data_IF_459752088700
#
_entry.id   IF_459752088700
#
_cell.length_a   1.000
_cell.length_b   1.000
_cell.length_c   1.000
_cell.angle_alpha   90.00
_cell.angle_beta   90.00
_cell.angle_gamma   90.00
#
_symmetry.space_group_name_H-M   'P 1'
#
loop_
_entity.id
_entity.type
_entity.pdbx_description
1 polymer ?
#
# COMPACT_ATOMS: atom_id res chain seq x y z
N UNK A 1 -19.74 16.31 -26.46
CA UNK A 1 -20.14 15.28 -25.60
C UNK A 1 -19.43 14.31 -25.00
N UNK A 2 -18.11 14.07 -25.67
CA UNK A 2 -17.16 13.12 -25.42
C UNK A 2 -16.93 13.70 -23.84
N UNK A 3 -16.74 14.86 -23.40
CA UNK A 3 -16.41 15.34 -22.06
C UNK A 3 -17.11 14.83 -21.36
N UNK A 4 -18.22 15.45 -21.12
CA UNK A 4 -19.12 14.57 -20.34
C UNK A 4 -18.91 12.77 -19.92
N UNK A 5 -19.13 12.08 -21.19
CA UNK A 5 -18.91 11.04 -21.26
C UNK A 5 -17.31 10.34 -20.06
N UNK A 6 -16.51 11.08 -20.59
CA UNK A 6 -14.90 10.76 -19.62
C UNK A 6 -15.06 11.40 -18.24
N UNK A 7 -16.19 12.20 -17.80
CA UNK A 7 -16.26 12.69 -16.56
C UNK A 7 -17.33 12.12 -16.05
N UNK A 8 -18.55 11.11 -16.21
CA UNK A 8 -19.39 10.11 -15.97
C UNK A 8 -18.04 8.83 -15.44
N UNK A 9 -17.72 8.34 -16.56
CA UNK A 9 -16.52 7.50 -16.48
C UNK A 9 -16.05 7.63 -15.39
N UNK A 10 -14.67 8.46 -15.51
CA UNK A 10 -13.88 8.78 -13.86
C UNK A 10 -14.65 9.07 -12.79
N UNK A 11 -16.11 9.76 -12.66
CA UNK A 11 -16.50 9.53 -11.78
C UNK A 11 -17.35 8.39 -11.39
N UNK A 12 -17.78 7.35 -12.41
CA UNK A 12 -18.15 6.14 -12.00
C UNK A 12 -16.83 5.12 -11.49
N UNK A 13 -15.49 5.50 -12.40
CA UNK A 13 -14.21 4.80 -11.43
C UNK A 13 -14.18 5.37 -10.27
N UNK A 14 -14.10 6.46 -9.58
CA UNK A 14 -13.54 7.01 -8.82
C UNK A 14 -14.65 6.24 -7.56
N UNK A 15 -16.15 5.94 -8.03
CA UNK A 15 -17.09 5.34 -7.15
C UNK A 15 -16.54 3.70 -6.45
N UNK A 16 -16.32 3.36 -7.85
CA UNK A 16 -15.77 1.97 -7.75
C UNK A 16 -14.41 1.86 -6.71
N UNK A 17 -13.61 2.64 -7.45
CA UNK A 17 -12.10 2.65 -6.53
C UNK A 17 -12.38 2.85 -4.96
N UNK A 18 -13.12 3.88 -4.43
CA UNK A 18 -13.91 3.90 -3.07
C UNK A 18 -14.83 2.48 -2.28
N UNK A 19 -15.08 1.58 -3.17
CA UNK A 19 -15.76 0.51 -2.41
C UNK A 19 -14.35 -0.86 -2.46
N UNK A 20 -15.20 -0.85 -1.12
CA UNK A 20 -14.02 -2.24 -1.02
C UNK A 20 -13.81 -3.63 -1.61
N UNK A 21 -12.71 -4.22 -1.89
CA UNK A 21 -12.86 -5.30 -2.56
C UNK A 21 -12.20 -4.90 -4.00
N UNK A 22 -11.07 -4.18 -4.27
CA UNK A 22 -10.66 -3.71 -5.19
C UNK A 22 -10.23 -4.71 -6.19
N UNK A 23 -10.34 -4.99 -7.27
CA UNK A 23 -9.77 -5.72 -8.48
C UNK A 23 -8.84 -4.95 -9.36
N UNK A 24 -7.33 -5.14 -9.65
CA UNK A 24 -6.71 -4.19 -10.50
C UNK A 24 -7.21 -4.04 -11.82
N UNK A 25 -8.39 -4.57 -12.72
CA UNK A 25 -9.16 -4.07 -13.71
C UNK A 25 -9.93 -2.77 -13.10
N UNK A 26 -9.63 -2.28 -11.99
CA UNK A 26 -10.63 -1.15 -11.68
C UNK A 26 -9.46 -0.12 -11.86
N UNK A 27 -8.10 -0.60 -11.89
CA UNK A 27 -7.20 0.84 -12.56
C UNK A 27 -7.27 1.13 -13.77
N UNK A 28 -8.02 -0.21 -14.62
CA UNK A 28 -7.83 0.34 -16.13
C UNK A 28 -9.02 1.16 -16.46
N UNK A 29 -9.95 0.95 -15.20
CA UNK A 29 -11.36 1.58 -15.19
C UNK A 29 -11.30 3.90 -14.83
N UNK A 30 -10.40 3.48 -14.15
CA UNK A 30 -10.21 5.17 -13.63
C UNK A 30 -8.54 5.53 -14.48
N UNK A 31 -7.72 4.30 -14.93
CA UNK A 31 -6.45 5.11 -15.50
C UNK A 31 -6.99 5.43 -17.23
N UNK A 32 -7.62 5.24 -17.44
CA UNK A 32 -8.06 5.14 -18.85
C UNK A 32 -8.48 6.82 -19.73
N UNK A 33 -9.76 7.09 -18.24
CA UNK A 33 -10.25 8.88 -18.66
C UNK A 33 -9.56 9.30 -18.59
N UNK A 34 -8.43 9.42 -17.35
CA UNK A 34 -7.50 10.07 -16.76
C UNK A 34 -6.38 10.47 -17.72
N UNK A 35 -6.08 9.38 -18.32
CA UNK A 35 -5.34 9.23 -19.57
C UNK A 35 -5.90 10.39 -20.66
N UNK A 36 -6.48 10.00 -21.05
CA UNK A 36 -7.33 10.96 -21.94
C UNK A 36 -7.63 12.65 -21.57
N UNK A 37 -7.78 12.60 -19.89
CA UNK A 37 -7.98 13.98 -19.70
C UNK A 37 -6.33 14.79 -19.82
N UNK A 38 -5.70 13.68 -19.14
CA UNK A 38 -3.99 14.19 -18.96
C UNK A 38 -3.51 14.42 -20.40
N UNK A 39 -3.89 13.75 -21.22
CA UNK A 39 -3.08 14.20 -22.97
C UNK A 39 -4.09 15.31 -23.34
N UNK A 40 -5.07 15.73 -23.43
CA UNK A 40 -5.82 16.74 -23.89
C UNK A 40 -5.36 17.92 -22.74
N UNK A 41 -5.01 17.71 -21.62
CA UNK A 41 -5.03 18.32 -20.66
C UNK A 41 -3.59 19.30 -21.29
N UNK A 42 -2.34 18.47 -21.19
CA UNK A 42 -1.10 18.59 -22.22
C UNK A 42 -1.19 19.13 -23.33
N UNK A 43 -2.36 18.77 -24.09
CA UNK A 43 -2.09 19.47 -25.89
C UNK A 43 -2.30 20.03 -25.21
N UNK A 44 -3.80 20.92 -24.59
CA UNK A 44 -3.97 22.48 -24.34
C UNK A 44 -2.93 23.55 -23.80
N UNK A 45 -1.97 22.43 -23.02
CA UNK A 45 -0.95 23.25 -22.45
C UNK A 45 0.36 23.26 -23.53
N UNK A 46 0.72 22.76 -24.56
CA UNK A 46 1.58 23.11 -25.50
C UNK A 46 1.33 23.62 -26.83
N UNK A 47 -0.61 24.04 -27.32
CA UNK A 47 -0.67 25.05 -28.09
C UNK A 47 -1.00 26.22 -27.38
N UNK A 48 -0.99 26.28 -25.53
CA UNK A 48 -0.95 28.06 -25.29
C UNK A 48 0.74 28.23 -25.10
N UNK A 49 1.39 26.86 -24.70
CA UNK A 49 2.85 27.64 -24.40
C UNK A 49 3.48 28.26 -25.91
N UNK A 50 3.25 27.91 -27.43
CA UNK A 50 3.46 28.47 -28.35
C UNK A 50 2.91 30.10 -29.04
N UNK A 51 1.81 29.80 -28.19
CA UNK A 51 0.91 31.33 -28.49
C UNK A 51 1.52 33.06 -27.67
N UNK A 52 3.16 33.02 -27.41
CA UNK A 52 3.85 33.92 -26.84
C UNK A 52 3.29 34.27 -25.53
N UNK A 53 3.44 33.61 -24.76
CA UNK A 53 3.17 33.58 -23.18
C UNK A 53 4.29 34.67 -22.90
N UNK A 54 4.31 35.41 -22.00
CA UNK A 54 5.27 36.40 -21.13
C UNK A 54 6.10 35.63 -20.14
N UNK A 55 6.84 34.59 -20.82
CA UNK A 55 7.38 33.45 -19.87
C UNK A 55 8.40 34.23 -18.34
N UNK A 56 8.67 35.60 -18.67
CA UNK A 56 9.09 36.02 -17.76
C UNK A 56 8.11 36.32 -16.43
N UNK A 57 7.04 36.87 -16.24
CA UNK A 57 5.82 36.96 -15.71
C UNK A 57 5.36 35.81 -15.05
N UNK A 58 5.18 35.13 -16.47
CA UNK A 58 4.82 33.91 -16.18
C UNK A 58 5.56 32.94 -14.66
N UNK A 59 6.83 32.93 -15.17
CA UNK A 59 7.85 32.10 -14.67
C UNK A 59 7.93 32.49 -13.03
N UNK A 60 7.92 34.01 -12.63
CA UNK A 60 7.98 34.65 -11.63
C UNK A 60 6.98 33.49 -11.05
N UNK A 61 5.77 33.99 -11.19
CA UNK A 61 4.22 33.28 -10.50
C UNK A 61 4.70 31.72 -10.42
N UNK A 62 4.99 31.15 -11.37
CA UNK A 62 5.39 29.61 -11.00
C UNK A 62 6.18 29.48 -10.23
N UNK A 63 7.69 30.06 -9.97
CA UNK A 63 8.41 30.01 -9.30
C UNK A 63 8.29 29.98 -7.97
N UNK A 64 7.25 31.41 -7.27
CA UNK A 64 6.56 31.25 -6.37
C UNK A 64 5.75 30.69 -5.58
N UNK A 65 4.80 29.66 -6.57
CA UNK A 65 3.90 28.85 -6.54
C UNK A 65 4.67 27.30 -6.22
N UNK A 66 5.98 27.71 -6.88
CA UNK A 66 7.02 25.93 -6.72
C UNK A 66 7.46 26.25 -5.18
N UNK A 67 7.76 27.74 -4.79
CA UNK A 67 8.13 27.93 -3.72
C UNK A 67 7.21 27.79 -2.07
N UNK A 68 5.98 27.97 -2.43
CA UNK A 68 4.82 27.91 -1.55
C UNK A 68 4.51 26.74 -1.28
N UNK A 69 4.62 26.33 -2.56
CA UNK A 69 4.00 24.28 -2.88
C UNK A 69 4.95 23.59 -1.59
N UNK A 70 6.29 23.95 -2.21
CA UNK A 70 6.91 22.67 -1.40
C UNK A 70 7.57 23.50 0.10
N UNK A 71 6.99 24.60 0.65
CA UNK A 71 6.72 25.22 2.02
C UNK A 71 5.71 24.38 2.65
N UNK A 72 4.61 24.57 2.01
CA UNK A 72 3.34 24.20 2.18
C UNK A 72 3.42 22.53 2.47
N UNK A 73 4.12 21.84 1.61
CA UNK A 73 4.35 20.09 1.53
C UNK A 73 5.38 19.86 3.01
N UNK A 74 6.49 20.81 3.32
CA UNK A 74 7.04 20.67 4.47
C UNK A 74 6.25 20.81 5.69
N UNK A 75 5.38 21.77 5.47
CA UNK A 75 4.35 22.00 7.05
C UNK A 75 3.64 20.32 7.35
N UNK A 76 3.06 20.26 5.89
CA UNK A 76 1.84 19.26 5.91
C UNK A 76 2.73 17.99 6.40
N UNK A 77 4.01 18.16 6.03
CA UNK A 77 4.70 16.52 5.89
C UNK A 77 5.08 17.13 8.05
N UNK A 78 5.41 17.95 8.55
CA UNK A 78 5.28 18.19 10.36
C UNK A 78 4.13 18.01 11.13
N UNK A 79 3.31 18.55 10.38
CA UNK A 79 1.53 18.65 10.84
C UNK A 79 1.17 16.93 10.37
N UNK A 80 1.63 16.09 9.85
CA UNK A 80 1.67 14.67 9.59
C UNK A 80 1.83 13.62 10.63
N UNK A 81 2.92 14.26 11.01
CA UNK A 81 4.06 13.10 12.21
C UNK A 81 3.60 13.92 13.63
N UNK A 82 2.82 15.11 13.96
CA UNK A 82 2.34 15.47 15.30
C UNK A 82 1.60 14.33 15.91
N UNK A 83 1.47 14.06 16.99
CA UNK A 83 0.66 13.13 18.44
C UNK A 83 -0.64 13.40 18.01
N UNK A 84 -0.52 14.66 18.65
CA UNK A 84 -1.74 16.05 19.18
C UNK A 84 -2.05 16.90 18.20
N UNK A 85 -3.54 17.52 17.73
CA UNK A 85 -3.59 18.36 16.67
C UNK A 85 -3.27 19.88 17.43
N UNK A 86 -1.64 20.39 16.26
CA UNK A 86 -1.25 21.69 16.62
C UNK A 86 -1.85 22.72 15.97
N UNK A 87 -2.77 23.41 16.76
CA UNK A 87 -3.69 24.32 16.34
C UNK A 87 -2.43 25.56 15.34
N UNK A 88 -0.93 25.97 16.10
CA UNK A 88 -0.20 26.18 15.47
C UNK A 88 0.42 26.35 13.31
N UNK A 89 0.29 25.30 13.54
CA UNK A 89 0.55 24.09 12.51
C UNK A 89 -0.52 24.31 11.61
N UNK A 90 -1.78 23.94 11.55
CA UNK A 90 -2.86 24.11 10.84
C UNK A 90 -2.87 25.24 10.48
N UNK A 91 -2.83 26.46 11.59
CA UNK A 91 -2.89 27.56 11.15
C UNK A 91 -2.18 28.38 9.85
N UNK A 92 -0.92 28.14 9.86
CA UNK A 92 0.16 28.23 8.98
C UNK A 92 -0.16 27.51 8.06
N UNK A 93 -0.37 25.95 7.76
CA UNK A 93 -0.79 25.68 6.59
C UNK A 93 -1.65 26.31 5.57
N UNK A 94 -3.00 26.29 6.73
CA UNK A 94 -4.18 26.89 6.25
C UNK A 94 -3.74 28.37 5.44
N UNK A 95 -2.97 29.10 5.95
CA UNK A 95 -2.37 30.78 5.28
C UNK A 95 -1.93 30.39 4.51
N UNK A 96 -0.49 29.23 4.36
CA UNK A 96 -0.02 29.08 2.95
C UNK A 96 -0.95 28.92 1.95
N UNK A 97 -1.98 28.25 1.85
CA UNK A 97 -3.10 27.19 1.01
C UNK A 97 -3.80 28.46 0.55
N UNK A 98 -4.48 29.52 1.19
CA UNK A 98 -5.03 30.29 1.08
C UNK A 98 -3.87 32.15 0.32
N UNK A 99 -3.18 31.53 0.50
CA UNK A 99 -1.84 32.78 0.53
C UNK A 99 -1.81 32.40 -1.27
N UNK A 100 -1.54 30.90 -1.55
CA UNK A 100 -1.31 30.45 -2.70
C UNK A 100 -2.84 30.50 -3.91
N UNK A 101 -3.55 30.53 -3.60
CA UNK A 101 -4.86 31.03 -3.57
C UNK A 101 -4.85 32.50 -4.30
N UNK A 102 -4.86 33.11 -3.32
CA UNK A 102 -4.91 34.65 -3.55
C UNK A 102 -4.01 35.16 -4.46
N UNK A 103 -2.94 34.56 -4.50
CA UNK A 103 -1.82 34.78 -5.08
C UNK A 103 -2.39 34.25 -7.15
N UNK A 104 -3.01 33.34 -7.13
CA UNK A 104 -3.61 32.97 -8.21
C UNK A 104 -4.82 33.60 -8.87
N UNK A 105 -5.52 33.99 -7.77
CA UNK A 105 -6.71 34.86 -7.82
C UNK A 105 -6.39 36.57 -8.26
N UNK A 106 -5.15 37.07 -7.59
CA UNK A 106 -4.91 38.05 -7.73
C UNK A 106 -4.09 38.61 -9.29
N UNK A 107 -3.60 37.54 -9.55
CA UNK A 107 -2.39 37.48 -11.03
C UNK A 107 -3.46 37.33 -12.26
N UNK A 108 -4.56 36.45 -11.59
CA UNK A 108 -5.92 36.51 -13.09
C UNK A 108 -6.86 37.40 -13.20
N UNK A 109 -6.58 38.52 -11.92
CA UNK A 109 -7.15 39.23 -12.21
C UNK A 109 -6.27 40.61 -12.77
N UNK A 110 -5.02 40.30 -12.48
CA UNK A 110 -4.86 41.63 -12.67
C UNK A 110 -3.83 41.70 -14.31
N UNK A 111 -3.71 40.65 -14.92
CA UNK A 111 -3.05 40.17 -15.97
C UNK A 111 -3.97 39.45 -17.21
N UNK A 112 -4.68 38.26 -16.93
CA UNK A 112 -5.07 37.32 -17.50
C UNK A 112 -5.34 36.25 -17.00
N UNK A 113 -6.66 35.87 -16.67
CA UNK A 113 -7.28 34.87 -16.46
C UNK A 113 -6.57 33.37 -16.90
N UNK A 114 -7.00 33.80 -18.10
CA UNK A 114 -6.42 32.72 -19.36
C UNK A 114 -4.72 32.19 -19.09
N UNK A 115 -4.17 33.24 -19.02
CA UNK A 115 -2.52 32.93 -18.71
C UNK A 115 -2.35 32.67 -17.20
N UNK A 116 -3.22 32.97 -16.07
CA UNK A 116 -3.06 32.04 -14.93
C UNK A 116 -3.67 30.76 -14.73
N UNK A 117 -4.78 31.02 -15.39
CA UNK A 117 -5.19 29.13 -14.99
C UNK A 117 -3.99 28.16 -15.67
N UNK A 118 -3.65 28.68 -17.05
CA UNK A 118 -2.70 28.08 -17.53
C UNK A 118 -1.32 27.70 -16.83
N UNK A 119 -1.19 28.77 -16.28
CA UNK A 119 0.47 28.40 -15.48
C UNK A 119 -0.06 28.03 -13.93
N UNK A 120 -1.00 27.99 -13.26
CA UNK A 120 -1.64 27.38 -12.19
C UNK A 120 -1.57 25.40 -12.61
N UNK A 121 -1.97 25.20 -13.54
CA UNK A 121 -2.33 24.17 -14.21
C UNK A 121 -1.08 23.14 -14.76
N UNK A 122 -0.25 23.87 -15.33
CA UNK A 122 0.92 23.74 -15.72
C UNK A 122 1.81 23.16 -14.73
N UNK A 123 2.20 24.40 -13.28
CA UNK A 123 2.58 23.87 -11.80
C UNK A 123 2.22 22.57 -11.31
N UNK A 124 0.90 23.04 -11.14
CA UNK A 124 0.02 21.02 -11.06
C UNK A 124 0.46 20.02 -11.81
N UNK A 125 0.07 20.08 -12.81
CA UNK A 125 0.20 19.15 -13.31
C UNK A 125 2.00 18.83 -13.23
N UNK A 126 3.04 19.30 -13.09
CA UNK A 126 4.16 18.95 -13.19
C UNK A 126 4.65 18.73 -11.70
N UNK A 127 3.93 18.92 -10.88
CA UNK A 127 3.92 18.71 -9.28
C UNK A 127 3.26 17.03 -9.61
N UNK A 128 2.08 16.59 -10.24
CA UNK A 128 2.06 15.50 -10.17
C UNK A 128 2.63 14.50 -10.99
N UNK A 129 2.88 15.08 -11.92
CA UNK A 129 4.26 14.06 -12.77
C UNK A 129 5.43 14.05 -12.37
N UNK A 130 6.16 14.74 -11.47
CA UNK A 130 7.39 14.48 -10.20
C UNK A 130 6.61 13.39 -9.41
N UNK A 131 5.29 13.88 -8.81
CA UNK A 131 4.59 12.69 -8.08
C UNK A 131 4.75 11.27 -8.78
N UNK A 132 4.33 11.24 -9.44
CA UNK A 132 4.05 9.69 -10.27
C UNK A 132 5.14 9.50 -10.82
N UNK A 133 6.02 9.98 -11.20
CA UNK A 133 7.49 9.62 -11.68
C UNK A 133 8.19 8.75 -10.08
N UNK A 134 8.27 9.55 -8.92
CA UNK A 134 8.64 9.09 -7.75
C UNK A 134 7.67 7.86 -7.11
N UNK A 135 6.62 8.01 -7.56
CA UNK A 135 6.06 6.92 -6.96
C UNK A 135 5.95 5.52 -7.79
N UNK A 136 6.80 5.68 -9.26
CA UNK A 136 6.67 4.25 -9.87
C UNK A 136 8.51 4.02 -9.42
N UNK A 137 9.20 4.77 -8.78
CA UNK A 137 10.71 4.50 -8.84
C UNK A 137 10.30 4.20 -7.62
N UNK A 138 9.31 4.64 -6.65
CA UNK A 138 9.31 4.01 -5.06
C UNK A 138 8.75 2.03 -5.72
N UNK A 139 7.94 1.97 -6.16
CA UNK A 139 7.58 0.47 -6.20
C UNK A 139 8.29 -0.09 -6.72
N UNK A 140 9.48 0.04 -7.50
CA UNK A 140 10.90 -0.63 -7.82
C UNK A 140 11.53 -0.82 -7.04
N UNK A 141 11.71 -0.20 -5.86
CA UNK A 141 12.37 -0.16 -4.88
C UNK A 141 11.80 -0.67 -3.07
N UNK A 142 10.79 -0.21 -3.39
CA UNK A 142 10.28 -0.26 -1.49
C UNK A 142 9.23 -1.98 -1.49
N UNK A 143 9.85 -3.12 -1.13
CA UNK A 143 9.20 -4.11 -0.53
C UNK A 143 9.32 -4.24 0.54
N UNK A 144 8.61 -3.04 1.55
CA UNK A 144 8.56 -3.14 3.14
C UNK A 144 7.20 -3.36 3.19
N UNK A 145 7.22 -4.29 4.30
CA UNK A 145 5.40 -4.59 4.94
C UNK A 145 4.96 -3.45 5.67
N UNK A 146 5.38 -2.91 6.01
CA UNK A 146 4.98 -1.83 6.03
C UNK A 146 4.79 -0.46 5.60
N UNK A 147 4.65 -0.58 4.47
CA UNK A 147 4.53 0.16 2.97
C UNK A 147 3.81 -0.56 2.02
N UNK A 148 2.22 -1.00 2.55
CA UNK A 148 0.94 -1.65 1.91
C UNK A 148 0.88 -0.87 0.12
N UNK A 149 1.11 -1.24 -0.54
CA UNK A 149 0.30 -1.01 -1.97
C UNK A 149 -1.18 -0.60 -1.97
N UNK A 150 -1.41 0.15 -1.77
CA UNK A 150 -3.22 0.39 -1.47
C UNK A 150 -4.03 0.05 -2.44
N UNK A 151 -3.51 -0.81 -3.61
CA UNK A 151 -4.63 -1.02 -4.40
C UNK A 151 -4.83 -2.96 -4.18
N UNK A 152 -4.02 -3.73 -3.73
CA UNK A 152 -4.02 -4.73 -3.54
C UNK A 152 -4.61 -5.23 -1.87
N UNK A 153 -5.44 -6.14 -1.59
CA UNK A 153 -5.83 -6.71 -0.72
C UNK A 153 -4.62 -7.71 0.19
N UNK A 154 -4.14 -8.18 -1.12
CA UNK A 154 -3.14 -9.65 0.11
C UNK A 154 -2.07 -9.49 -1.19
N UNK A 155 -0.65 -9.92 -0.68
CA UNK A 155 0.57 -9.73 -1.41
C UNK A 155 1.30 -11.03 -0.99
N UNK A 156 1.80 -11.93 -2.28
CA UNK A 156 2.78 -12.70 -1.93
C UNK A 156 3.83 -12.49 -1.23
N UNK A 157 4.38 -12.91 0.06
CA UNK A 157 5.63 -12.75 0.97
C UNK A 157 6.56 -13.10 -0.26
N UNK A 158 8.17 -12.24 -0.18
CA UNK A 158 9.27 -13.12 -0.78
C UNK A 158 9.61 -14.14 0.03
N UNK A 159 8.99 -14.95 0.77
CA UNK A 159 9.79 -15.57 2.05
C UNK A 159 9.36 -17.33 1.15
N UNK A 160 8.01 -17.66 0.39
CA UNK A 160 7.29 -17.87 -0.39
C UNK A 160 8.60 -18.98 -1.15
N UNK A 161 9.29 -17.95 -1.61
CA UNK A 161 10.38 -18.26 -2.83
C UNK A 161 11.74 -18.55 -1.80
N UNK A 162 12.05 -18.55 -0.82
CA UNK A 162 13.51 -18.84 0.67
C UNK A 162 12.54 -20.62 0.96
N UNK A 163 11.47 -20.82 0.90
CA UNK A 163 10.47 -21.74 1.07
C UNK A 163 10.51 -23.25 -0.05
N UNK A 164 10.52 -22.53 -1.19
CA UNK A 164 10.59 -23.15 -2.08
C UNK A 164 11.75 -23.26 -2.76
N UNK A 165 13.02 -22.53 -2.60
CA UNK A 165 14.38 -22.86 -2.33
C UNK A 165 14.71 -23.72 -1.83
N UNK A 166 14.34 -24.21 -0.30
CA UNK A 166 14.79 -24.59 1.12
C UNK A 166 14.54 -25.74 1.02
N UNK A 167 12.84 -25.99 0.28
CA UNK A 167 12.53 -27.66 -0.13
C UNK A 167 13.29 -27.84 -1.47
N UNK A 168 13.32 -27.42 -2.36
CA UNK A 168 14.37 -27.77 -3.68
C UNK A 168 15.64 -28.35 -2.58
N UNK A 169 16.22 -27.38 -1.84
CA UNK A 169 17.61 -27.67 -1.53
C UNK A 169 17.72 -28.59 -0.87
N UNK A 170 16.80 -29.17 0.21
CA UNK A 170 16.84 -30.29 0.43
C UNK A 170 16.08 -31.47 -0.02
N UNK A 171 15.33 -31.55 -1.02
CA UNK A 171 15.34 -32.39 -2.01
C UNK A 171 16.76 -33.10 -3.00
N UNK A 172 17.21 -31.85 -3.33
CA UNK A 172 18.84 -32.40 -3.74
C UNK A 172 19.54 -33.18 -2.92
N UNK A 173 19.42 -32.97 -1.80
CA UNK A 173 20.68 -32.77 -0.16
C UNK A 173 20.02 -34.38 -0.06
N UNK A 174 19.06 -34.70 -0.31
CA UNK A 174 18.38 -36.10 0.52
C UNK A 174 18.04 -36.94 -1.09
N UNK A 175 17.84 -36.95 -1.63
CA UNK A 175 17.98 -37.71 -2.83
C UNK A 175 18.59 -37.32 -4.28
N UNK A 176 19.56 -36.25 -4.41
CA UNK A 176 20.40 -36.24 -5.36
C UNK A 176 19.47 -35.39 -6.51
N UNK A 177 17.97 -35.56 -6.44
CA UNK A 177 17.39 -34.58 -7.68
C UNK A 177 16.80 -33.76 -6.43
N UNK A 178 16.75 -32.39 -7.38
CA UNK A 178 15.89 -31.09 -6.65
C UNK A 178 14.28 -31.14 -6.65
N UNK A 179 13.53 -31.90 -7.59
CA UNK A 179 12.28 -32.42 -7.79
C UNK A 179 11.71 -33.88 -7.06
N UNK A 180 12.43 -34.46 -6.55
CA UNK A 180 12.10 -36.12 -6.16
C UNK A 180 11.28 -36.17 -4.67
N UNK A 181 11.25 -35.15 -4.12
CA UNK A 181 11.07 -35.04 -2.62
C UNK A 181 9.81 -35.32 -2.26
N UNK A 182 9.57 -36.11 -1.44
CA UNK A 182 7.90 -36.53 -1.44
C UNK A 182 7.50 -35.17 -0.46
N UNK A 183 7.00 -34.63 -0.92
CA UNK A 183 6.57 -33.52 -0.08
C UNK A 183 4.67 -33.92 0.23
N UNK A 184 4.21 -33.77 1.48
CA UNK A 184 2.51 -33.35 1.86
C UNK A 184 2.46 -31.81 2.16
N UNK A 185 1.58 -31.44 1.52
CA UNK A 185 1.06 -29.83 1.56
C UNK A 185 -0.46 -30.13 2.17
N UNK A 186 -0.55 -29.53 3.57
CA UNK A 186 -1.87 -29.09 3.85
C UNK A 186 -3.01 -28.22 3.62
N UNK A 187 -3.85 -28.72 3.20
CA UNK A 187 -5.00 -27.68 2.35
C UNK A 187 -5.93 -27.34 3.59
N UNK A 188 -6.46 -26.21 3.34
CA UNK A 188 -7.60 -26.09 3.72
C UNK A 188 -9.42 -26.11 3.04
N UNK A 189 -9.19 -27.51 2.69
CA UNK A 189 -10.30 -27.17 1.81
C UNK A 189 -10.07 -27.64 -0.12
N UNK A 190 -9.34 -26.55 -0.49
CA UNK A 190 -8.37 -26.25 -2.08
C UNK A 190 -7.62 -26.20 -1.61
N UNK A 191 -6.47 -26.86 -2.87
CA UNK A 191 -5.14 -26.70 -2.91
C UNK A 191 -4.75 -24.98 -3.03
N UNK A 192 -4.06 -24.65 -2.14
CA UNK A 192 -3.17 -23.23 -2.31
C UNK A 192 -2.84 -22.78 -3.55
N UNK A 193 -3.13 -21.69 -4.43
CA UNK A 193 -2.69 -21.32 -5.75
C UNK A 193 -1.04 -20.64 -5.79
N UNK A 194 -0.90 -20.28 -4.85
CA UNK A 194 0.64 -19.52 -4.52
C UNK A 194 1.68 -20.93 -4.15
N UNK A 195 1.32 -21.75 -2.90
CA UNK A 195 1.86 -23.13 -2.69
C UNK A 195 2.17 -23.83 -3.90
N UNK A 196 0.51 -24.14 -4.86
CA UNK A 196 1.05 -24.94 -6.05
C UNK A 196 1.54 -24.85 -7.02
N UNK A 197 1.55 -22.89 -7.18
CA UNK A 197 2.63 -22.17 -8.48
C UNK A 197 4.31 -22.41 -8.22
N UNK A 198 4.31 -22.03 -7.26
CA UNK A 198 5.94 -22.29 -6.27
C UNK A 198 6.59 -23.49 -6.05
N UNK A 199 5.41 -24.37 -5.57
CA UNK A 199 6.11 -26.01 -5.42
C UNK A 199 5.87 -26.90 -6.77
N UNK A 200 4.93 -26.72 -7.56
CA UNK A 200 5.18 -26.95 -8.92
C UNK A 200 6.25 -28.01 -10.14
N UNK A 201 6.94 -27.53 -9.80
CA UNK A 201 8.13 -28.89 -9.80
C UNK A 201 8.79 -30.43 -9.76
N UNK A 202 8.07 -30.04 -8.14
CA UNK A 202 8.52 -31.15 -7.13
C UNK A 202 7.07 -32.34 -7.83
N UNK A 203 7.98 -33.23 -8.04
CA UNK A 203 7.09 -34.05 -8.79
C UNK A 203 5.93 -34.93 -7.99
N UNK A 204 6.47 -35.57 -6.72
CA UNK A 204 5.87 -36.12 -5.81
C UNK A 204 5.06 -35.25 -5.07
N UNK A 205 4.83 -34.17 -5.03
CA UNK A 205 3.83 -33.20 -4.65
C UNK A 205 2.12 -33.83 -3.89
N UNK A 206 1.81 -34.00 -2.86
CA UNK A 206 0.17 -34.57 -2.44
C UNK A 206 -0.39 -33.48 -1.59
N UNK A 207 -0.97 -33.02 -1.97
CA UNK A 207 -2.24 -32.32 -0.76
C UNK A 207 -3.31 -33.11 -0.29
N UNK A 208 -3.41 -32.70 1.29
CA UNK A 208 -3.93 -33.48 2.48
C UNK A 208 -4.65 -32.82 3.45
N UNK A 209 -5.93 -32.67 3.66
CA UNK A 209 -6.32 -32.33 5.11
C UNK A 209 -6.19 -32.26 6.31
N UNK A 210 -5.13 -32.81 6.67
CA UNK A 210 -4.27 -33.64 7.59
C UNK A 210 -3.16 -34.58 7.36
N UNK A 211 -1.95 -33.73 7.59
CA UNK A 211 -0.54 -34.41 7.59
C UNK A 211 -0.37 -35.39 8.52
N UNK A 212 0.36 -36.27 7.91
CA UNK A 212 0.67 -37.68 9.02
C UNK A 212 -0.40 -38.61 9.06
N UNK A 213 -1.32 -38.49 8.63
CA UNK A 213 -2.39 -39.54 8.90
C UNK A 213 -2.64 -41.03 8.11
N UNK A 214 -1.02 -40.85 7.51
CA UNK A 214 -1.65 -42.02 6.23
C UNK A 214 -0.84 -42.92 6.69
N UNK A 215 -0.99 -44.48 6.85
CA UNK A 215 0.00 -45.59 7.31
C UNK A 215 0.83 -46.50 6.57
N UNK A 216 1.19 -45.54 4.99
CA UNK A 216 1.96 -46.36 4.56
C UNK A 216 3.68 -45.52 4.07
N UNK A 217 3.93 -44.43 4.78
CA UNK A 217 5.05 -43.84 5.03
C UNK A 217 4.88 -42.47 5.45
N UNK A 218 5.52 -42.32 6.77
CA UNK A 218 5.60 -41.10 6.93
C UNK A 218 6.98 -40.35 6.07
N UNK A 219 6.35 -38.75 5.97
CA UNK A 219 6.73 -38.33 4.52
C UNK A 219 7.95 -37.68 5.35
N UNK A 220 9.31 -37.56 4.55
CA UNK A 220 10.46 -36.61 4.90
C UNK A 220 10.29 -34.92 5.03
N UNK A 221 8.87 -34.76 4.48
CA UNK A 221 8.74 -33.24 4.80
C UNK A 221 7.54 -33.23 4.36
N UNK A 222 7.06 -32.11 5.20
CA UNK A 222 5.15 -31.87 5.50
C UNK A 222 5.28 -30.36 5.52
N UNK A 223 4.54 -29.76 5.18
CA UNK A 223 3.66 -28.35 5.13
C UNK A 223 2.95 -28.09 5.63
N UNK A 224 2.39 -27.46 6.65
CA UNK A 224 1.45 -27.24 7.50
C UNK A 224 0.94 -26.07 7.72
N UNK A 225 -0.41 -25.11 7.72
CA UNK A 225 -0.89 -24.08 8.18
C UNK A 225 -0.58 -23.56 9.51
N UNK A 226 -0.19 -22.45 9.73
CA UNK A 226 0.24 -22.58 11.32
C UNK A 226 -0.78 -22.56 12.33
N UNK A 227 -1.79 -22.62 11.92
CA UNK A 227 -3.21 -22.95 12.84
C UNK A 227 -2.61 -24.08 13.67
N UNK A 228 -2.25 -23.62 15.26
CA UNK A 228 -1.78 -23.90 15.55
C UNK A 228 -2.40 -26.01 16.28
N UNK A 229 -3.67 -26.02 15.61
CA UNK A 229 -4.46 -27.25 15.90
C UNK A 229 -3.91 -28.78 14.46
N UNK A 230 -2.82 -28.09 13.81
CA UNK A 230 -2.14 -29.41 13.30
C UNK A 230 -0.71 -29.42 13.35
N UNK A 231 -0.38 -29.00 14.36
CA UNK A 231 1.62 -29.26 14.74
C UNK A 231 1.48 -30.11 16.12
N UNK A 232 0.33 -30.15 17.22
CA UNK A 232 0.06 -31.19 18.00
C UNK A 232 0.88 -32.26 17.96
N UNK A 233 0.78 -33.01 16.80
CA UNK A 233 1.55 -34.16 16.19
C UNK A 233 2.72 -34.24 15.79
N UNK A 234 3.51 -33.03 15.00
CA UNK A 234 4.87 -33.35 14.40
C UNK A 234 5.74 -32.58 15.23
N UNK A 235 5.39 -32.47 16.05
CA UNK A 235 6.56 -31.40 17.04
C UNK A 235 7.31 -32.41 17.97
N UNK A 236 7.24 -33.95 17.53
CA UNK A 236 8.24 -34.57 18.62
C UNK A 236 9.24 -35.34 17.30
N UNK A 237 8.59 -35.11 15.67
CA UNK A 237 9.71 -36.19 15.04
C UNK A 237 10.03 -35.03 14.14
N UNK A 238 9.99 -33.76 14.08
CA UNK A 238 9.99 -33.39 13.17
C UNK A 238 10.92 -31.81 13.26
N UNK A 239 11.32 -31.21 12.73
CA UNK A 239 11.94 -29.72 13.24
C UNK A 239 11.04 -28.60 11.98
N UNK A 240 10.64 -27.96 12.86
CA UNK A 240 10.49 -27.02 11.80
C UNK A 240 10.65 -25.35 11.90
N UNK A 241 10.50 -24.81 10.13
CA UNK A 241 10.45 -23.41 10.01
C UNK A 241 9.36 -22.96 9.52
N UNK A 242 9.06 -21.66 10.18
CA UNK A 242 8.07 -20.80 9.75
C UNK A 242 8.17 -19.82 8.79
N UNK A 243 7.68 -20.12 7.70
CA UNK A 243 7.73 -19.38 6.51
C UNK A 243 6.56 -18.03 6.42
N UNK A 244 6.46 -16.86 6.13
CA UNK A 244 5.53 -15.89 5.77
C UNK A 244 4.76 -16.51 4.12
N UNK A 245 3.38 -16.93 3.90
CA UNK A 245 3.09 -17.03 2.44
C UNK A 245 2.57 -15.93 2.23
N UNK A 246 1.62 -15.06 2.36
CA UNK A 246 0.76 -13.78 2.50
C UNK A 246 0.52 -13.14 3.09
N UNK A 247 0.76 -11.78 2.70
CA UNK A 247 0.23 -10.75 3.86
C UNK A 247 -0.81 -9.65 3.51
N UNK A 248 -2.12 -9.46 4.38
CA UNK A 248 -3.27 -8.93 4.15
C UNK A 248 -3.58 -7.54 4.53
N UNK A 249 -3.66 -6.61 3.77
CA UNK A 249 -3.87 -5.12 4.24
C UNK A 249 -5.14 -5.20 3.91
N UNK A 250 -5.79 -4.60 4.90
CA UNK A 250 -7.16 -3.88 5.17
C UNK A 250 -7.46 -2.77 5.79
N UNK A 251 -7.95 -1.96 5.04
CA UNK A 251 -8.53 -0.44 5.24
C UNK A 251 -8.31 -0.07 7.06
N UNK A 252 -9.18 -1.37 7.90
CA UNK A 252 -9.19 -1.25 9.30
C UNK A 252 -7.62 -1.05 9.93
N UNK A 253 -6.67 -1.74 9.02
CA UNK A 253 -5.52 -1.06 9.60
C UNK A 253 -5.09 0.45 10.33
N UNK A 254 -5.65 1.30 8.99
CA UNK A 254 -5.19 2.87 9.36
C UNK A 254 -6.37 2.99 10.61
N UNK A 255 -6.92 2.75 10.88
CA UNK A 255 -8.01 3.20 11.76
C UNK A 255 -7.32 2.53 13.32
N UNK A 256 -6.30 3.37 14.40
CA UNK A 256 -5.89 3.62 15.16
C UNK A 256 -6.44 2.25 16.67
N UNK A 257 -5.88 1.87 16.73
CA UNK A 257 -6.44 1.06 18.19
C UNK A 257 -5.74 2.25 19.65
N UNK A 258 -5.57 3.17 19.02
CA UNK A 258 -5.89 4.18 20.39
C UNK A 258 -6.80 4.48 20.92
N UNK A 259 -7.14 4.02 22.45
CA UNK A 259 -8.06 4.59 22.86
C UNK A 259 -7.89 5.93 22.95
N UNK A 260 -9.17 6.33 22.62
CA UNK A 260 -9.15 7.98 23.36
C UNK A 260 -9.20 8.49 24.74
N UNK A 261 -8.40 9.20 24.97
CA UNK A 261 -8.41 9.45 26.38
C UNK A 261 -9.59 10.15 27.02
N UNK A 262 -10.23 9.31 27.91
CA UNK A 262 -11.50 9.37 28.64
C UNK A 262 -11.64 11.05 29.01
N UNK A 263 -12.62 11.94 28.54
CA UNK A 263 -12.99 12.99 29.05
C UNK A 263 -13.40 13.64 30.35
N UNK A 264 -12.45 14.27 30.95
CA UNK A 264 -12.66 14.62 32.45
C UNK A 264 -14.40 15.11 32.69
N UNK A 265 -15.05 14.91 32.94
CA UNK A 265 -15.92 15.10 33.43
C UNK A 265 -16.26 16.63 33.98
N UNK A 266 -15.58 17.08 34.57
CA UNK A 266 -15.33 18.64 34.79
C UNK A 266 -15.12 19.50 34.20
N UNK A 267 -14.60 18.75 32.90
CA UNK A 267 -14.04 20.09 32.25
C UNK A 267 -15.18 21.20 31.16
N UNK A 268 -14.72 22.26 31.14
CA UNK A 268 -15.35 23.35 30.20
C UNK A 268 -15.97 23.07 29.04
N UNK A 269 -16.69 23.30 28.36
CA UNK A 269 -17.24 23.10 26.47
C UNK A 269 -16.18 23.12 26.09
N UNK A 270 -14.87 24.02 26.08
CA UNK A 270 -13.95 24.54 25.25
C UNK A 270 -12.96 23.52 25.40
N UNK A 271 -12.76 22.56 26.25
CA UNK A 271 -11.47 21.67 26.96
C UNK A 271 -11.94 20.26 26.08
N UNK A 272 -13.41 20.07 26.52
CA UNK A 272 -14.12 18.93 26.23
C UNK A 272 -14.05 18.81 24.30
N UNK A 273 -14.65 19.86 23.60
CA UNK A 273 -13.89 20.05 22.47
C UNK A 273 -12.68 19.61 21.76
N UNK A 274 -11.57 20.58 22.40
CA UNK A 274 -10.42 20.27 22.16
C UNK A 274 -10.34 18.41 21.97
N UNK A 275 -10.45 17.81 23.78
CA UNK A 275 -9.84 16.71 23.51
C UNK A 275 -10.75 15.88 22.71
N UNK A 276 -12.00 16.06 22.10
CA UNK A 276 -12.87 15.55 21.04
C UNK A 276 -11.88 15.48 19.79
N UNK A 277 -11.43 16.26 19.63
CA UNK A 277 -10.08 17.04 18.39
C UNK A 277 -9.31 15.95 18.03
N UNK A 278 -8.54 15.96 19.33
CA UNK A 278 -7.17 15.50 19.73
C UNK A 278 -7.50 14.17 19.20
N UNK A 279 -8.53 13.39 20.10
CA UNK A 279 -9.23 11.97 19.81
C UNK A 279 -9.25 11.71 18.29
N UNK A 280 -9.89 12.15 17.51
CA UNK A 280 -10.56 12.19 16.40
C UNK A 280 -8.94 12.07 15.83
N UNK A 281 -8.45 13.40 16.05
CA UNK A 281 -7.12 13.25 15.29
C UNK A 281 -6.47 12.02 15.25
N UNK A 282 -6.01 11.92 16.55
CA UNK A 282 -4.89 10.82 16.62
C UNK A 282 -5.34 9.20 16.01
N UNK A 283 -6.70 8.92 16.56
CA UNK A 283 -7.03 7.87 16.41
C UNK A 283 -7.57 7.08 14.52
N UNK A 284 -8.23 8.83 13.31
CA UNK A 284 -8.03 8.95 12.48
C UNK A 284 -7.45 8.93 11.15
N UNK A 285 -7.25 10.86 11.66
CA UNK A 285 -6.91 11.55 10.73
C UNK A 285 -5.55 11.72 9.96
N UNK A 286 -4.84 11.84 11.88
CA UNK A 286 -3.27 11.20 11.28
C UNK A 286 -2.66 10.12 10.67
N UNK A 287 -3.38 8.92 10.86
CA UNK A 287 -2.97 7.53 10.21
C UNK A 287 -3.33 7.80 9.13
N UNK A 288 -4.86 7.96 8.77
CA UNK A 288 -4.93 8.59 7.55
C UNK A 288 -4.31 9.54 6.12
N UNK A 289 -3.67 10.56 6.92
CA UNK A 289 -2.80 11.58 6.46
C UNK A 289 -1.59 10.68 6.29
N UNK A 290 -1.02 10.23 7.15
CA UNK A 290 0.58 9.46 6.91
C UNK A 290 0.59 8.35 5.91
N UNK A 291 -0.73 7.87 5.69
CA UNK A 291 -0.83 6.66 4.78
C UNK A 291 -1.05 7.33 3.14
N UNK A 292 -1.63 8.50 3.46
CA UNK A 292 -1.75 9.32 1.83
C UNK A 292 -0.72 9.48 1.82
N UNK A 293 0.53 10.16 2.35
CA UNK A 293 1.25 10.94 2.20
C UNK A 293 2.53 10.19 2.16
N UNK A 294 3.03 9.08 2.85
CA UNK A 294 3.78 8.52 3.37
C UNK A 294 3.74 6.73 2.73
N UNK A 295 2.26 6.33 2.43
CA UNK A 295 1.60 4.85 2.65
C UNK A 295 2.30 3.74 3.59
N UNK A 296 2.24 4.84 5.12
CA UNK A 296 2.92 3.76 5.83
C UNK A 296 1.40 3.41 6.90
N UNK A 297 1.74 2.28 7.05
CA UNK A 297 0.98 1.27 8.36
C UNK A 297 2.17 1.77 9.29
N UNK A 298 1.30 1.90 10.50
CA UNK A 298 1.25 1.62 12.24
C UNK A 298 1.66 0.41 12.20
N UNK A 299 0.67 -0.83 11.95
CA UNK A 299 0.23 -1.71 12.49
C UNK A 299 1.71 -3.02 11.52
N UNK A 300 1.40 -4.29 11.97
CA UNK A 300 1.98 -5.18 10.68
C UNK A 300 0.90 -6.04 10.35
N UNK A 301 0.78 -5.71 8.87
CA UNK A 301 -0.51 -6.85 8.11
C UNK A 301 -0.51 -7.84 9.10
N UNK A 302 -1.98 -8.56 9.55
CA UNK A 302 -1.97 -9.74 9.62
C UNK A 302 -1.30 -10.54 8.61
N UNK A 303 -0.73 -11.86 8.79
CA UNK A 303 0.40 -12.75 7.34
C UNK A 303 -0.55 -13.96 7.88
N UNK A 304 -1.06 -14.96 6.33
CA UNK A 304 -0.73 -16.48 6.77
C UNK A 304 0.55 -16.63 6.43
N UNK A 305 0.92 -17.55 7.68
CA UNK A 305 2.05 -18.47 7.79
C UNK A 305 2.24 -19.99 7.81
N UNK A 306 3.01 -20.57 7.22
CA UNK A 306 3.06 -22.16 6.95
C UNK A 306 4.50 -22.55 7.37
N UNK A 307 4.33 -23.43 8.22
CA UNK A 307 5.31 -24.23 8.43
C UNK A 307 5.86 -25.44 7.74
N UNK A 308 6.98 -25.53 7.27
CA UNK A 308 7.91 -26.75 6.93
C UNK A 308 8.32 -27.56 7.95
N UNK A 309 8.28 -28.44 8.39
CA UNK A 309 8.37 -29.37 8.69
C UNK A 309 9.04 -30.81 8.65
N UNK A 310 10.83 -30.92 8.90
CA UNK A 310 11.49 -31.77 7.93
C UNK A 310 11.51 -32.73 9.17
N UNK A 311 11.66 -34.03 8.99
CA UNK A 311 11.67 -35.48 9.86
C UNK A 311 13.42 -35.06 10.22
N UNK A 312 13.01 -35.41 11.64
CA UNK A 312 14.65 -35.19 12.36
C UNK A 312 15.12 -36.60 12.29
N UNK A 313 16.30 -36.83 11.50
CA UNK A 313 17.16 -38.24 11.58
C UNK A 313 17.26 -38.11 13.23
N UNK A 314 16.30 -39.16 13.89
CA UNK A 314 16.97 -39.69 15.08
C UNK A 314 18.52 -40.44 14.45
N UNK A 315 19.59 -40.17 15.07
CA UNK A 315 20.25 -41.09 15.26
C UNK A 315 20.01 -42.51 15.92
N UNK A 316 19.88 -43.39 15.04
CA UNK A 316 19.92 -44.74 14.67
C UNK A 316 21.45 -45.05 14.92
N UNK A 317 21.87 -44.39 16.12
CA UNK A 317 23.34 -45.19 16.52
C UNK A 317 23.37 -46.13 17.50
N UNK A 318 23.21 -47.21 16.37
CA UNK A 318 23.63 -48.45 17.40
C UNK A 318 24.66 -48.53 18.00
#
# INVERSE_FOLDING_TARGET
QAHRFFAFWLLWGILLVLLPGRAPVMLAMVGLPLLFFAAAGLARLGENARRGIAWRENGILALVLAILFLSGAFWLASFSNTVTFDDSLARTLLLILILMVLLIVAYALWIDARQASFVALATIGTVFCLWTLSSMWALNHHFEPRHPDGFFQSFTDPDVRTLADAVTMLSAQRHGDPGELPLQVQMAGTPDPVLGWYLREMRNLTWVLAPGASDEATPDVVITLSSEVGAEGLNTSYLGSSYTLREHWLPTLLIGTEVAPSADPGAGIVNRMGARVDALWSARVRNLWRWMIYHKVTTLPPSNQVVLWVASSSETEQ
#
